data_IF_772696839391
#
_entry.id   IF_772696839391
#
_cell.length_a   1.000
_cell.length_b   1.000
_cell.length_c   1.000
_cell.angle_alpha   90.00
_cell.angle_beta   90.00
_cell.angle_gamma   90.00
#
_symmetry.space_group_name_H-M   'P 1'
#
loop_
_entity.id
_entity.type
_entity.pdbx_description
1 polymer ?
#
# COMPACT_ATOMS: atom_id res chain seq x y z
N UNK A 1 1.28 27.78 -30.06
CA UNK A 1 -0.34 28.10 -29.53
C UNK A 1 -0.07 28.54 -28.02
N UNK A 2 -0.54 29.31 -27.06
CA UNK A 2 -0.50 29.10 -25.34
C UNK A 2 -1.90 28.71 -25.76
N UNK A 3 -1.66 26.95 -25.06
CA UNK A 3 -2.33 26.50 -23.88
C UNK A 3 -2.81 27.62 -23.08
N UNK A 4 -4.56 27.43 -22.89
CA UNK A 4 -5.64 27.82 -21.80
C UNK A 4 -4.97 27.43 -20.70
N UNK A 5 -4.90 28.13 -19.80
CA UNK A 5 -4.46 28.21 -18.02
C UNK A 5 -5.85 27.73 -16.87
N UNK A 6 -6.05 27.05 -17.07
CA UNK A 6 -7.00 27.32 -15.69
C UNK A 6 -6.53 26.98 -13.98
N UNK A 7 -6.93 27.62 -13.30
CA UNK A 7 -6.75 27.12 -11.96
C UNK A 7 -6.88 25.76 -11.70
N UNK A 8 -6.13 24.91 -10.44
CA UNK A 8 -6.39 23.96 -10.28
C UNK A 8 -8.22 23.51 -9.59
N UNK A 9 -8.58 24.61 -8.77
CA UNK A 9 -9.93 24.56 -8.17
C UNK A 9 -11.01 24.25 -9.33
N UNK A 10 -11.16 25.33 -10.37
CA UNK A 10 -11.85 25.07 -11.18
C UNK A 10 -11.60 24.19 -12.15
N UNK A 11 -10.40 23.44 -12.18
CA UNK A 11 -10.26 22.24 -12.86
C UNK A 11 -11.29 21.07 -12.26
N UNK A 12 -11.08 20.82 -11.20
CA UNK A 12 -11.87 20.11 -9.89
C UNK A 12 -13.41 20.50 -10.02
N UNK A 13 -13.64 21.62 -9.87
CA UNK A 13 -15.74 21.61 -10.60
C UNK A 13 -15.99 21.12 -11.37
N UNK A 14 -14.89 21.62 -12.52
CA UNK A 14 -14.83 21.15 -14.37
C UNK A 14 -15.14 19.24 -14.00
N UNK A 15 -14.42 18.63 -13.52
CA UNK A 15 -14.03 17.52 -13.53
C UNK A 15 -15.65 16.49 -12.48
N UNK A 16 -15.78 17.41 -11.71
CA UNK A 16 -17.04 16.79 -10.77
C UNK A 16 -18.29 17.19 -10.98
N UNK A 17 -18.15 17.70 -12.71
CA UNK A 17 -19.59 17.97 -13.53
C UNK A 17 -19.21 17.27 -14.92
N UNK A 18 -18.54 16.43 -14.77
CA UNK A 18 -18.19 15.41 -16.15
C UNK A 18 -17.63 16.07 -17.14
N UNK A 19 -17.03 17.51 -17.14
CA UNK A 19 -16.17 17.71 -18.44
C UNK A 19 -14.92 17.57 -18.27
N UNK A 20 -14.28 17.06 -19.64
CA UNK A 20 -12.91 16.81 -19.95
C UNK A 20 -12.48 18.78 -19.61
N UNK A 21 -11.10 17.95 -19.17
CA UNK A 21 -9.91 18.71 -19.00
C UNK A 21 -8.72 18.79 -19.72
N UNK A 22 -8.48 17.61 -20.08
CA UNK A 22 -7.41 17.17 -21.05
C UNK A 22 -6.13 17.90 -22.12
N UNK A 23 -6.69 19.36 -22.49
CA UNK A 23 -6.39 19.99 -23.53
C UNK A 23 -6.29 21.52 -22.67
N UNK A 24 -6.03 21.62 -21.16
CA UNK A 24 -6.06 22.35 -20.67
C UNK A 24 -4.62 22.44 -19.54
N UNK A 25 -3.91 23.72 -19.28
CA UNK A 25 -2.88 23.69 -18.35
C UNK A 25 -3.32 23.85 -17.07
N UNK A 26 -3.10 23.06 -16.35
CA UNK A 26 -3.34 22.97 -14.77
C UNK A 26 -2.40 24.13 -14.17
N UNK A 27 -2.91 25.28 -13.63
CA UNK A 27 -1.99 26.29 -13.10
C UNK A 27 -2.32 26.00 -11.11
N UNK A 28 -1.63 25.89 -10.16
CA UNK A 28 -1.85 25.45 -9.40
C UNK A 28 -1.42 26.99 -8.47
N UNK A 29 -0.50 27.65 -9.00
CA UNK A 29 -0.14 28.98 -8.56
C UNK A 29 0.70 29.21 -7.13
N UNK A 30 1.50 27.50 -6.53
CA UNK A 30 2.30 27.19 -5.58
C UNK A 30 1.13 27.38 -4.66
N UNK A 31 0.49 27.06 -4.54
CA UNK A 31 -0.62 26.77 -3.55
C UNK A 31 -0.49 25.35 -2.87
N UNK A 32 -0.81 25.35 -1.77
CA UNK A 32 -1.08 23.65 -0.83
C UNK A 32 -2.16 22.98 -1.31
N UNK A 33 -2.03 21.79 -1.59
CA UNK A 33 -3.40 21.32 -2.72
C UNK A 33 -3.46 20.10 -1.21
N UNK A 34 -4.54 19.96 -0.85
CA UNK A 34 -4.81 18.48 0.18
C UNK A 34 -4.74 17.21 -0.90
N UNK A 35 -4.25 16.28 0.07
CA UNK A 35 -4.36 15.13 -0.85
C UNK A 35 -5.17 14.23 -1.00
N UNK A 36 -6.17 14.36 -0.36
CA UNK A 36 -7.76 13.95 -0.93
C UNK A 36 -7.76 14.23 -2.36
N UNK A 37 -7.75 15.95 -3.03
CA UNK A 37 -7.79 16.32 -4.28
C UNK A 37 -6.72 16.12 -4.92
N UNK A 38 -5.67 15.67 -4.59
CA UNK A 38 -4.38 15.18 -5.38
C UNK A 38 -4.61 14.10 -5.95
N UNK A 39 -5.07 13.11 -5.02
CA UNK A 39 -5.56 11.46 -4.95
C UNK A 39 -6.80 11.83 -6.78
N UNK A 40 -7.83 12.84 -6.28
CA UNK A 40 -8.62 12.76 -7.18
C UNK A 40 -8.29 13.55 -8.73
N UNK A 41 -7.31 14.60 -8.95
CA UNK A 41 -6.88 14.63 -10.23
C UNK A 41 -5.76 13.94 -10.59
N UNK A 42 -5.04 12.95 -9.82
CA UNK A 42 -4.28 11.92 -10.75
C UNK A 42 -5.27 10.94 -11.14
N UNK A 43 -6.52 10.87 -10.68
CA UNK A 43 -7.33 9.80 -11.00
C UNK A 43 -7.77 10.37 -13.10
N UNK A 44 -7.69 11.53 -12.90
CA UNK A 44 -7.62 11.98 -14.35
C UNK A 44 -6.65 12.84 -14.78
N UNK A 45 -5.29 11.99 -14.31
CA UNK A 45 -4.35 12.08 -15.87
C UNK A 45 -3.70 13.93 -15.09
N UNK A 46 -4.23 14.21 -13.99
CA UNK A 46 -3.49 15.51 -13.97
C UNK A 46 -2.58 15.44 -12.21
N UNK A 47 -1.78 15.41 -12.85
CA UNK A 47 -0.58 15.26 -11.94
C UNK A 47 0.13 16.48 -10.97
N UNK A 48 -0.08 16.41 -9.91
CA UNK A 48 0.62 17.97 -8.51
C UNK A 48 1.93 17.13 -8.69
N UNK A 49 2.81 18.71 -8.33
CA UNK A 49 3.86 18.57 -8.00
C UNK A 49 4.12 18.42 -6.51
N UNK A 50 5.10 17.11 -6.19
CA UNK A 50 4.93 17.00 -4.53
C UNK A 50 5.13 18.21 -3.37
N UNK A 51 6.17 18.85 -3.79
CA UNK A 51 6.56 19.85 -2.67
C UNK A 51 4.74 21.11 -2.72
N UNK A 52 3.64 20.60 -3.59
CA UNK A 52 2.49 21.31 -3.66
C UNK A 52 1.45 21.13 -2.91
N UNK A 53 1.69 19.12 -2.51
CA UNK A 53 1.00 18.67 -1.72
C UNK A 53 0.83 18.84 -0.22
N UNK A 54 -0.20 18.91 0.21
CA UNK A 54 -0.37 18.79 1.65
C UNK A 54 -1.26 17.96 2.76
N UNK A 55 -0.65 17.59 3.46
CA UNK A 55 -1.26 16.51 3.88
C UNK A 55 -1.62 16.71 5.74
N UNK A 56 -3.37 16.76 6.30
CA UNK A 56 -3.29 17.16 7.43
C UNK A 56 -3.62 16.08 8.57
N UNK A 57 -2.01 15.32 8.59
CA UNK A 57 -1.70 14.87 9.84
C UNK A 57 -2.59 14.73 10.75
N UNK A 58 -2.20 15.78 11.47
CA UNK A 58 -2.67 16.47 12.74
C UNK A 58 -4.38 16.10 12.95
N UNK A 59 -5.03 15.89 12.51
CA UNK A 59 -6.64 16.15 11.79
C UNK A 59 -7.48 14.69 11.73
N UNK A 60 -5.95 13.59 11.36
CA UNK A 60 -6.87 12.67 11.32
C UNK A 60 -6.77 11.83 12.88
N UNK A 61 -8.42 11.40 12.65
CA UNK A 61 -9.23 10.99 13.64
C UNK A 61 -8.46 9.23 13.46
N UNK A 62 -8.25 8.60 14.78
CA UNK A 62 -7.76 7.44 14.59
C UNK A 62 -7.92 6.90 16.16
N UNK A 63 -8.96 6.98 16.42
CA UNK A 63 -9.95 7.03 18.00
C UNK A 63 -10.61 5.50 17.88
N UNK A 64 -10.60 5.75 16.49
CA UNK A 64 -11.27 4.04 16.07
C UNK A 64 -10.76 2.18 15.40
N UNK A 65 -9.32 2.93 15.66
CA UNK A 65 -8.04 2.37 15.72
C UNK A 65 -7.72 1.62 16.70
N UNK A 66 -8.04 1.01 17.38
CA UNK A 66 -6.93 0.33 19.14
C UNK A 66 -5.30 0.11 18.80
N UNK A 67 -5.22 0.46 19.83
CA UNK A 67 -3.57 0.58 19.47
C UNK A 67 -3.51 -1.21 19.82
N UNK A 68 -2.05 -1.49 19.02
CA UNK A 68 -1.58 -2.63 19.36
C UNK A 68 -1.25 -3.01 20.91
N UNK A 69 -1.77 -4.00 21.38
CA UNK A 69 -1.13 -4.24 23.00
C UNK A 69 -0.19 -5.31 22.98
N UNK A 70 0.39 -5.62 24.25
CA UNK A 70 1.61 -6.54 24.61
C UNK A 70 0.99 -8.16 23.96
N UNK A 71 -0.55 -8.10 24.50
CA UNK A 71 -1.39 -9.41 24.53
C UNK A 71 -1.74 -9.60 22.68
N UNK A 72 -1.69 -8.52 21.81
CA UNK A 72 -2.05 -9.09 20.63
C UNK A 72 -0.47 -9.61 19.71
N UNK A 73 0.76 -9.11 20.77
CA UNK A 73 1.59 -9.60 20.15
C UNK A 73 2.06 -11.39 20.46
N UNK A 74 1.87 -11.42 22.08
CA UNK A 74 1.94 -12.74 22.08
C UNK A 74 1.25 -13.50 22.38
N UNK A 75 -0.51 -13.32 21.99
CA UNK A 75 -1.14 -14.10 21.64
C UNK A 75 -1.23 -14.58 19.78
N UNK A 76 0.09 -13.77 18.87
CA UNK A 76 -0.06 -13.69 17.72
C UNK A 76 -1.09 -13.76 17.45
N UNK A 77 -1.94 -12.64 17.14
CA UNK A 77 -2.99 -11.81 16.74
C UNK A 77 -2.64 -11.15 15.46
N UNK A 78 -1.52 -10.58 15.51
CA UNK A 78 -0.42 -9.58 14.48
C UNK A 78 0.40 -10.90 13.32
N UNK A 79 -0.20 -10.36 12.49
CA UNK A 79 0.06 -11.00 11.50
C UNK A 79 1.36 -10.17 10.68
N UNK A 80 2.85 -10.81 10.84
CA UNK A 80 3.43 -10.04 10.27
C UNK A 80 4.11 -9.72 9.21
N UNK A 81 3.86 -11.00 9.00
CA UNK A 81 4.18 -11.37 6.93
C UNK A 81 2.84 -11.64 6.10
N UNK A 82 3.15 -10.57 5.34
CA UNK A 82 1.97 -10.25 4.40
C UNK A 82 2.40 -11.15 3.08
N UNK A 83 1.12 -11.53 2.32
CA UNK A 83 1.55 -12.16 0.78
C UNK A 83 2.51 -11.37 -0.03
N UNK A 84 1.96 -10.05 0.31
CA UNK A 84 2.90 -8.69 -0.83
C UNK A 84 4.36 -8.64 -0.98
N UNK A 85 4.32 -9.07 0.69
CA UNK A 85 6.27 -9.20 0.88
C UNK A 85 7.05 -10.81 0.47
N UNK A 86 5.82 -11.67 -0.14
CA UNK A 86 6.60 -12.83 -0.52
C UNK A 86 5.86 -13.98 -1.31
N UNK A 87 6.06 -13.11 -2.78
CA UNK A 87 5.37 -13.37 -3.69
C UNK A 87 5.67 -15.30 -3.89
N UNK A 88 4.15 -15.85 -3.45
CA UNK A 88 3.95 -17.13 -3.77
C UNK A 88 3.00 -17.67 -4.72
N UNK A 89 2.89 -18.62 -5.02
CA UNK A 89 1.69 -18.98 -6.16
C UNK A 89 0.97 -19.22 -5.72
N UNK A 90 -0.26 -18.70 -6.69
CA UNK A 90 -1.89 -18.36 -6.46
C UNK A 90 -2.36 -19.68 -5.66
N UNK A 91 -2.62 -20.98 -6.18
CA UNK A 91 -2.81 -22.11 -5.78
C UNK A 91 -2.59 -22.51 -4.36
N UNK A 92 -0.86 -22.26 -3.69
CA UNK A 92 -0.41 -22.31 -2.58
C UNK A 92 -1.05 -20.82 -1.73
N UNK A 93 -1.21 -19.67 -2.14
CA UNK A 93 -1.82 -18.38 -1.37
C UNK A 93 -3.22 -18.88 -1.21
N UNK A 94 -4.26 -19.79 -2.13
CA UNK A 94 -5.43 -19.99 -1.64
C UNK A 94 -5.83 -21.12 -0.85
N UNK A 95 -4.86 -22.03 -0.67
CA UNK A 95 -4.92 -23.17 -0.02
C UNK A 95 -4.68 -22.55 1.76
N UNK A 96 -3.64 -21.72 1.58
CA UNK A 96 -2.90 -21.15 3.20
C UNK A 96 -3.99 -20.15 3.87
N UNK A 97 -4.97 -19.60 2.67
CA UNK A 97 -5.93 -18.70 3.44
C UNK A 97 -7.25 -19.27 3.46
N UNK A 98 -7.60 -20.85 2.49
CA UNK A 98 -8.77 -21.90 2.45
C UNK A 98 -8.91 -22.53 4.09
N UNK A 99 -7.60 -22.76 4.45
CA UNK A 99 -7.15 -23.47 6.28
C UNK A 99 -7.17 -22.98 7.14
N UNK A 100 -7.04 -21.16 6.96
CA UNK A 100 -6.53 -20.54 7.96
C UNK A 100 -5.14 -20.79 8.70
N UNK A 101 -3.99 -20.48 7.89
CA UNK A 101 -2.83 -20.90 8.26
C UNK A 101 -2.23 -19.65 8.80
N UNK A 102 -1.86 -19.40 9.76
CA UNK A 102 -1.26 -18.26 10.25
C UNK A 102 0.21 -18.85 9.50
N UNK A 103 0.73 -17.36 8.26
CA UNK A 103 1.98 -17.44 7.89
C UNK A 103 2.99 -17.30 9.15
N UNK A 104 2.93 -16.60 9.90
CA UNK A 104 3.73 -16.22 11.00
C UNK A 104 4.34 -17.99 11.95
N UNK A 105 3.31 -18.65 11.60
CA UNK A 105 3.78 -20.03 12.71
C UNK A 105 4.11 -20.99 11.52
N UNK A 106 4.22 -20.98 10.34
CA UNK A 106 4.23 -21.88 9.05
C UNK A 106 6.02 -21.65 8.79
N UNK A 107 6.00 -20.16 8.75
CA UNK A 107 6.93 -20.01 7.63
C UNK A 107 8.99 -20.58 8.63
N UNK A 108 8.26 -19.66 10.00
CA UNK A 108 9.56 -20.86 10.68
C UNK A 108 9.68 -21.85 11.03
N UNK A 109 8.54 -23.07 10.87
CA UNK A 109 8.96 -24.32 10.71
C UNK A 109 9.24 -24.92 9.17
N UNK A 110 8.61 -24.07 8.73
CA UNK A 110 9.66 -24.41 6.96
C UNK A 110 10.88 -24.55 6.72
N UNK A 111 11.39 -22.92 7.35
CA UNK A 111 13.05 -22.88 7.17
C UNK A 111 13.59 -23.84 8.02
N UNK A 112 13.08 -23.89 9.89
CA UNK A 112 13.79 -24.81 10.74
C UNK A 112 14.22 -26.13 9.55
N UNK A 113 12.81 -26.49 9.45
CA UNK A 113 12.72 -27.94 8.79
C UNK A 113 13.59 -28.25 7.15
N UNK A 114 13.40 -27.36 6.86
CA UNK A 114 14.79 -26.71 5.14
C UNK A 114 16.21 -27.29 5.98
N UNK A 115 16.24 -26.05 6.51
CA UNK A 115 18.09 -26.67 7.32
C UNK A 115 18.01 -27.68 7.76
N UNK A 116 17.53 -27.97 8.56
CA UNK A 116 17.46 -29.63 9.19
C UNK A 116 17.63 -30.56 8.13
N UNK A 117 17.01 -30.56 7.42
CA UNK A 117 17.01 -31.33 5.51
C UNK A 117 18.15 -31.01 5.17
N UNK A 118 18.40 -30.27 4.43
CA UNK A 118 19.64 -29.66 4.12
C UNK A 118 21.24 -29.79 4.76
N UNK A 119 20.91 -29.59 5.94
CA UNK A 119 22.10 -30.49 7.35
C UNK A 119 22.38 -32.08 6.98
N UNK A 120 21.49 -32.50 7.00
CA UNK A 120 21.22 -33.94 6.97
C UNK A 120 21.81 -34.47 5.67
N UNK A 121 21.13 -33.72 4.79
CA UNK A 121 21.89 -34.63 2.90
C UNK A 121 23.13 -33.92 3.10
N UNK A 122 23.94 -32.54 3.31
CA UNK A 122 25.45 -32.93 3.73
C UNK A 122 26.07 -33.38 4.43
N UNK A 123 25.76 -34.14 5.22
CA UNK A 123 26.16 -34.94 6.10
C UNK A 123 26.51 -36.45 5.36
N UNK A 124 25.30 -36.79 4.49
CA UNK A 124 25.12 -38.19 3.88
C UNK A 124 26.01 -37.92 2.67
N UNK A 125 26.67 -37.04 1.63
CA UNK A 125 27.08 -36.84 0.69
C UNK A 125 28.58 -37.13 0.66
N UNK A 126 29.00 -37.11 2.02
CA UNK A 126 30.30 -36.95 2.55
C UNK A 126 30.66 -38.98 2.90
N UNK A 127 29.64 -39.09 2.99
CA UNK A 127 30.23 -40.66 3.10
C UNK A 127 30.12 -41.68 1.48
#
# INVERSE_FOLDING_TARGET
>A
MKKEKIHWKNAINLLRKGNMVLQIEIDFKNEKIPVREVGFLNKHNIRVPENLIYYDDDNIDCSDIPEITDEDIEAGRIQWIKFDEFPIDDEIRSWIINQNIKLNELLPYLLKNFYKSMKFAQKNVAL
#
